data_IF_638799150536
#
_entry.id   IF_638799150536
#
_cell.length_a   1.000
_cell.length_b   1.000
_cell.length_c   1.000
_cell.angle_alpha   90.00
_cell.angle_beta   90.00
_cell.angle_gamma   90.00
#
_symmetry.space_group_name_H-M   'P 1'
#
loop_
_entity.id
_entity.type
_entity.pdbx_description
1 polymer ?
#
# COMPACT_ATOMS: atom_id res chain seq x y z
N UNK A 1 24.91 0.21 4.57
CA UNK A 1 24.71 1.29 5.85
C UNK A 1 24.67 2.47 4.96
N UNK A 2 23.33 2.69 4.99
CA UNK A 2 23.03 4.29 4.89
C UNK A 2 23.42 5.37 5.78
N UNK A 3 24.08 6.60 5.39
CA UNK A 3 24.63 7.15 5.64
C UNK A 3 23.34 8.62 6.13
N UNK A 4 22.21 8.32 6.68
CA UNK A 4 21.04 8.96 7.02
C UNK A 4 21.25 9.29 8.55
N UNK A 5 20.68 10.72 9.06
CA UNK A 5 21.05 11.33 10.12
C UNK A 5 19.71 10.85 10.97
N UNK A 6 19.27 10.90 12.62
CA UNK A 6 18.74 10.30 13.07
C UNK A 6 17.08 11.21 12.74
N UNK A 7 17.27 12.49 12.32
CA UNK A 7 16.39 13.15 11.96
C UNK A 7 15.70 12.76 10.54
N UNK A 8 16.53 12.51 9.53
CA UNK A 8 16.35 11.99 8.36
C UNK A 8 15.32 10.76 8.55
N UNK A 9 15.99 9.79 8.94
CA UNK A 9 15.14 8.51 9.74
C UNK A 9 13.92 8.93 10.30
N UNK A 10 14.03 9.90 11.08
CA UNK A 10 12.42 9.97 11.98
C UNK A 10 11.45 10.51 10.63
N UNK A 11 11.88 11.52 9.70
CA UNK A 11 11.06 12.27 8.63
C UNK A 11 10.20 10.66 7.63
N UNK A 12 11.23 10.15 7.51
CA UNK A 12 11.16 8.61 6.81
C UNK A 12 10.17 7.63 7.21
N UNK A 13 10.63 7.80 8.49
CA UNK A 13 9.30 6.83 9.51
C UNK A 13 8.09 7.79 9.20
N UNK A 14 8.07 8.57 9.33
CA UNK A 14 6.68 9.57 9.44
C UNK A 14 6.03 9.78 8.15
N UNK A 15 6.45 9.37 7.15
CA UNK A 15 6.23 9.29 5.81
C UNK A 15 5.79 8.32 5.34
N UNK A 16 6.48 7.18 5.20
CA UNK A 16 5.92 6.34 5.67
C UNK A 16 4.97 5.51 5.97
N UNK A 17 4.91 5.79 7.26
CA UNK A 17 3.34 5.79 8.15
C UNK A 17 2.11 6.39 7.70
N UNK A 18 2.40 8.08 6.81
CA UNK A 18 1.30 8.44 6.51
C UNK A 18 1.02 7.96 4.92
N UNK A 19 1.70 7.29 4.18
CA UNK A 19 1.75 6.80 2.50
C UNK A 19 1.19 5.65 3.11
N UNK A 20 1.30 4.64 4.49
CA UNK A 20 0.65 3.19 4.54
C UNK A 20 -0.82 3.47 4.97
N UNK A 21 -1.22 4.78 6.13
CA UNK A 21 -2.38 4.72 6.27
C UNK A 21 -3.42 5.66 4.37
N UNK A 22 -2.63 6.35 4.17
CA UNK A 22 -3.71 6.74 2.79
C UNK A 22 -3.98 5.16 2.04
N UNK A 23 -2.78 4.71 2.05
CA UNK A 23 -3.38 2.85 1.01
C UNK A 23 -4.94 2.47 2.10
N UNK A 24 -4.59 2.02 3.59
CA UNK A 24 -5.83 1.61 3.88
C UNK A 24 -7.10 2.17 3.50
N UNK A 25 -7.09 4.05 3.85
CA UNK A 25 -7.94 4.82 3.58
C UNK A 25 -8.44 4.27 2.51
N UNK A 26 -7.79 4.26 1.45
CA UNK A 26 -8.56 4.59 -0.19
C UNK A 26 -8.79 2.82 -0.45
N UNK A 27 -7.66 1.97 0.14
CA UNK A 27 -8.61 0.73 -0.28
C UNK A 27 -10.14 0.02 0.69
N UNK A 28 -9.85 0.86 2.21
CA UNK A 28 -11.28 0.76 2.80
C UNK A 28 -12.34 1.74 1.75
N UNK A 29 -12.19 2.86 1.14
CA UNK A 29 -13.02 3.75 0.15
C UNK A 29 -13.44 2.95 -0.75
N UNK A 30 -12.90 2.03 -1.65
CA UNK A 30 -12.96 1.25 -2.75
C UNK A 30 -13.40 0.48 -2.49
N UNK A 31 -13.27 -0.63 -1.54
CA UNK A 31 -14.09 -1.80 -1.15
C UNK A 31 -15.83 -1.41 -0.23
N UNK A 32 -16.02 -0.60 0.02
CA UNK A 32 -17.35 0.44 0.34
C UNK A 32 -17.67 0.34 -0.33
N UNK A 33 -17.50 1.19 -1.29
CA UNK A 33 -18.29 1.76 -2.72
C UNK A 33 -18.78 0.34 -3.24
N UNK A 34 -17.47 -0.69 -3.47
CA UNK A 34 -18.12 -1.27 -4.73
C UNK A 34 -18.88 -2.37 -4.03
N UNK A 35 -18.64 -2.73 -2.60
CA UNK A 35 -19.73 -3.86 -1.88
C UNK A 35 -20.80 -3.42 -1.24
N UNK A 36 -21.07 -1.98 -1.37
CA UNK A 36 -22.38 -1.78 -1.12
C UNK A 36 -22.95 -2.15 0.57
N UNK A 37 -22.25 -2.83 1.16
CA UNK A 37 -23.17 -3.60 2.44
C UNK A 37 -21.95 -3.17 3.49
N UNK A 38 -21.77 -2.44 4.41
CA UNK A 38 -20.82 -1.71 5.25
C UNK A 38 -20.31 -3.30 6.20
N UNK A 39 -21.14 -4.23 6.66
CA UNK A 39 -21.11 -5.40 7.28
C UNK A 39 -20.15 -6.52 6.68
N UNK A 40 -20.03 -6.75 5.06
CA UNK A 40 -19.56 -7.54 4.07
C UNK A 40 -18.06 -6.80 3.96
N UNK A 41 -17.94 -5.47 3.62
CA UNK A 41 -16.92 -5.15 3.58
C UNK A 41 -15.79 -5.05 4.98
N UNK A 42 -16.43 -4.37 5.98
CA UNK A 42 -15.32 -5.09 6.99
C UNK A 42 -15.26 -6.41 7.48
N UNK A 43 -15.61 -7.43 6.79
CA UNK A 43 -15.33 -8.69 6.99
C UNK A 43 -13.79 -8.61 5.81
N UNK A 44 -14.27 -7.81 4.52
CA UNK A 44 -12.79 -8.60 3.40
C UNK A 44 -11.82 -7.63 4.14
N UNK A 45 -12.39 -6.34 4.65
CA UNK A 45 -10.83 -5.94 5.21
C UNK A 45 -10.09 -6.49 6.38
N UNK A 46 -11.12 -7.14 7.14
CA UNK A 46 -10.49 -7.92 8.33
C UNK A 46 -9.89 -9.50 7.39
N UNK A 47 -10.21 -9.59 6.61
CA UNK A 47 -9.51 -11.30 5.54
C UNK A 47 -8.04 -10.61 5.49
N UNK A 48 -8.35 -9.24 4.90
CA UNK A 48 -6.70 -8.65 4.02
C UNK A 48 -5.54 -8.16 5.27
N UNK A 49 -5.92 -7.94 6.28
CA UNK A 49 -4.98 -7.61 7.75
C UNK A 49 -4.86 -9.50 8.02
N UNK A 50 -5.42 -9.70 8.08
CA UNK A 50 -5.04 -11.39 8.75
C UNK A 50 -3.95 -12.40 7.20
N UNK A 51 -4.12 -11.64 6.15
CA UNK A 51 -3.36 -11.93 5.13
C UNK A 51 -2.24 -11.31 5.39
N UNK A 52 -2.19 -10.23 5.89
CA UNK A 52 -0.98 -9.35 5.50
C UNK A 52 -0.26 -10.16 7.03
N UNK A 53 -0.50 -9.88 7.97
CA UNK A 53 0.28 -11.05 8.78
C UNK A 53 0.69 -12.40 8.49
N UNK A 54 -0.07 -13.36 7.20
CA UNK A 54 0.54 -13.97 6.95
C UNK A 54 1.81 -13.58 6.30
N UNK A 55 1.68 -13.06 5.54
CA UNK A 55 2.44 -12.51 4.34
C UNK A 55 3.72 -11.92 5.19
N UNK A 56 3.85 -11.54 6.18
CA UNK A 56 4.73 -10.84 6.90
C UNK A 56 5.78 -12.43 7.85
N UNK A 57 5.06 -13.36 7.99
CA UNK A 57 5.78 -14.26 8.90
C UNK A 57 6.41 -15.29 7.67
N UNK A 58 5.44 -15.27 6.50
CA UNK A 58 6.40 -15.35 5.02
C UNK A 58 7.44 -14.77 4.54
N UNK A 59 8.62 -14.83 5.26
CA UNK A 59 9.68 -14.12 4.75
C UNK A 59 10.59 -14.76 3.59
N UNK A 60 9.90 -14.76 2.35
CA UNK A 60 10.72 -14.69 1.58
C UNK A 60 10.95 -13.91 0.33
N UNK A 61 12.29 -13.86 -0.05
CA UNK A 61 12.67 -12.42 -1.22
C UNK A 61 11.74 -12.36 -2.30
N UNK A 62 11.17 -12.84 -2.57
CA UNK A 62 10.32 -13.19 -3.77
C UNK A 62 8.50 -12.38 -3.40
N UNK A 63 8.44 -12.85 -2.64
CA UNK A 63 7.38 -12.19 -2.15
C UNK A 63 7.48 -11.30 -1.45
N UNK A 64 8.90 -10.66 -0.66
CA UNK A 64 9.02 -9.29 -0.45
C UNK A 64 9.09 -8.41 -1.66
N UNK A 65 10.31 -8.69 -2.44
CA UNK A 65 10.19 -8.09 -3.53
C UNK A 65 9.45 -7.75 -4.25
N UNK A 66 8.31 -8.63 -4.78
CA UNK A 66 6.88 -8.36 -5.54
C UNK A 66 5.52 -7.88 -4.67
N UNK A 67 5.55 -8.05 -3.42
CA UNK A 67 4.15 -7.69 -2.59
C UNK A 67 4.36 -6.97 -1.23
N UNK A 68 4.76 -7.47 -0.62
CA UNK A 68 4.54 -7.47 0.89
C UNK A 68 5.46 -6.17 1.25
N UNK A 69 6.71 -5.88 0.26
CA UNK A 69 7.20 -4.69 0.59
C UNK A 69 6.75 -2.88 0.35
N UNK A 70 5.43 -3.54 -1.19
CA UNK A 70 4.61 -2.19 -0.96
C UNK A 70 3.00 -2.39 -0.17
N UNK A 71 2.81 -3.08 0.60
CA UNK A 71 2.12 -3.26 1.18
C UNK A 71 2.19 -2.22 2.91
N UNK A 72 0.97 -2.16 3.53
CA UNK A 72 0.92 -0.79 4.68
C UNK A 72 1.84 -1.13 5.83
N UNK A 73 1.26 -2.90 5.93
CA UNK A 73 2.44 -3.03 7.45
C UNK A 73 3.29 -3.34 7.20
N UNK A 74 4.16 -3.89 6.18
CA UNK A 74 5.49 -3.71 6.14
C UNK A 74 6.07 -2.14 5.97
N UNK A 75 5.27 -1.55 5.01
CA UNK A 75 6.25 -0.08 5.05
C UNK A 75 6.24 0.81 6.12
N UNK A 76 5.35 0.50 6.96
CA UNK A 76 4.97 1.25 8.46
C UNK A 76 6.06 0.75 9.07
N UNK A 77 5.98 -0.57 9.05
CA UNK A 77 6.91 -1.56 10.70
C UNK A 77 7.74 -1.88 10.42
N UNK A 78 8.20 -2.11 8.96
CA UNK A 78 9.80 -2.57 9.27
C UNK A 78 10.82 -2.06 9.28
N UNK A 79 11.83 -2.44 10.63
CA UNK A 79 13.16 -2.36 10.71
C UNK A 79 14.06 -2.50 9.30
N UNK A 80 14.19 -3.36 8.61
CA UNK A 80 14.96 -4.04 7.69
C UNK A 80 15.19 -3.06 6.17
N UNK A 81 13.90 -2.32 6.22
CA UNK A 81 14.28 -1.28 5.30
C UNK A 81 15.58 -0.04 5.38
N UNK A 82 16.09 -0.21 6.69
CA UNK A 82 17.01 0.72 6.81
C UNK A 82 18.70 -0.24 6.93
N UNK A 83 18.50 -1.26 7.32
CA UNK A 83 19.69 -2.00 7.31
C UNK A 83 19.93 -3.11 6.22
N UNK A 84 18.90 -3.93 5.31
CA UNK A 84 18.21 -4.48 4.43
C UNK A 84 17.61 -3.42 3.32
N UNK A 85 18.29 -3.08 2.83
CA UNK A 85 17.43 -1.97 1.55
C UNK A 85 17.81 -2.72 0.51
N UNK A 86 16.43 -3.02 0.11
CA UNK A 86 16.12 -3.74 -1.55
C UNK A 86 16.54 -2.85 -2.50
N UNK A 87 17.37 -3.06 -3.87
CA UNK A 87 17.47 -2.28 -4.90
C UNK A 87 16.59 -2.60 -6.05
N UNK A 88 15.83 -2.13 -6.57
CA UNK A 88 14.61 -2.12 -8.03
C UNK A 88 14.91 -1.96 -8.79
N UNK A 89 15.83 -2.89 -9.95
CA UNK A 89 15.79 -2.80 -11.00
C UNK A 89 14.71 -2.22 -12.47
N UNK A 90 14.37 -1.35 -12.53
CA UNK A 90 13.20 -1.41 -14.12
C UNK A 90 13.61 -0.33 -14.86
N UNK A 91 13.89 -0.27 -15.85
CA UNK A 91 14.16 0.05 -17.38
C UNK A 91 15.16 0.90 -17.34
N UNK A 92 15.88 -0.13 -17.05
CA UNK A 92 17.68 0.12 -16.70
C UNK A 92 17.88 1.35 -15.97
N UNK A 93 17.03 1.70 -15.01
CA UNK A 93 17.71 2.49 -13.73
C UNK A 93 17.38 1.28 -12.28
N UNK A 94 18.27 1.88 -11.60
CA UNK A 94 18.19 1.20 -9.91
C UNK A 94 17.57 2.18 -9.52
N UNK A 95 16.43 1.81 -8.52
CA UNK A 95 15.84 2.48 -7.15
C UNK A 95 16.00 1.94 -5.88
N UNK A 96 15.81 2.89 -5.11
CA UNK A 96 16.14 2.01 -3.90
C UNK A 96 15.03 2.12 -3.36
N UNK A 97 14.30 0.52 -2.42
CA UNK A 97 13.38 0.17 -2.06
C UNK A 97 12.97 1.77 -1.26
N UNK A 98 13.91 2.25 -0.30
CA UNK A 98 13.00 3.49 0.27
C UNK A 98 12.39 4.84 -0.26
N UNK A 99 12.55 4.29 -1.64
CA UNK A 99 11.52 5.77 -2.52
C UNK A 99 10.47 5.06 -3.27
N UNK A 100 11.31 3.84 -4.04
CA UNK A 100 10.51 3.02 -4.61
C UNK A 100 9.06 2.41 -3.93
N UNK A 101 9.54 1.46 -2.96
CA UNK A 101 8.08 1.35 -1.94
C UNK A 101 6.86 2.49 -1.87
N UNK A 102 7.40 3.52 -1.19
CA UNK A 102 6.22 4.66 -0.51
C UNK A 102 5.49 5.10 -2.46
N UNK A 103 6.55 5.37 -3.51
CA UNK A 103 6.23 5.60 -4.86
C UNK A 103 5.31 4.94 -5.37
N UNK A 104 5.48 3.78 -5.51
CA UNK A 104 4.29 2.45 -6.13
C UNK A 104 3.08 2.52 -5.02
N UNK A 105 2.94 2.73 -3.53
CA UNK A 105 2.11 2.52 -2.58
C UNK A 105 1.09 3.91 -2.70
N UNK A 106 1.99 5.32 -3.32
CA UNK A 106 1.12 6.16 -3.24
C UNK A 106 -0.15 6.27 -4.60
N UNK A 107 0.84 5.68 -5.68
CA UNK A 107 0.37 5.44 -7.03
C UNK A 107 -1.01 4.65 -7.08
N UNK A 108 -0.86 3.72 -6.41
CA UNK A 108 -2.23 2.29 -6.02
C UNK A 108 -3.04 3.29 -5.24
N UNK A 109 -2.63 4.28 -4.34
CA UNK A 109 -3.64 4.51 -3.55
C UNK A 109 -4.34 5.72 -4.27
N UNK A 110 -3.90 6.11 -5.18
CA UNK A 110 -4.54 7.17 -6.58
C UNK A 110 -5.41 6.44 -7.29
N UNK A 111 -4.90 5.36 -7.80
CA UNK A 111 -5.60 4.87 -8.80
C UNK A 111 -7.60 3.93 -7.87
N UNK A 112 -7.23 3.36 -6.38
CA UNK A 112 -8.22 2.84 -5.79
C UNK A 112 -9.26 3.74 -6.21
N UNK A 113 -8.79 5.34 -5.35
CA UNK A 113 -9.38 6.46 -4.73
C UNK A 113 -10.22 6.77 -6.44
N UNK A 114 -9.36 6.91 -7.72
CA UNK A 114 -9.89 7.63 -9.34
C UNK A 114 -11.08 6.60 -9.85
N UNK A 115 -10.67 4.86 -9.21
CA UNK A 115 -11.85 3.86 -9.45
C UNK A 115 -12.71 3.90 -8.48
N UNK A 116 -12.86 4.63 -7.70
CA UNK A 116 -13.95 4.77 -6.18
C UNK A 116 -15.14 5.64 -6.78
N UNK A 117 -14.41 6.58 -7.12
CA UNK A 117 -15.05 8.18 -7.63
C UNK A 117 -15.44 7.69 -8.75
N UNK A 118 -15.12 7.11 -9.93
CA UNK A 118 -15.45 6.35 -11.10
C UNK A 118 -16.86 6.10 -10.95
N UNK A 119 -16.54 5.00 -9.96
CA UNK A 119 -17.79 4.32 -9.56
C UNK A 119 -18.33 4.42 -9.11
N UNK A 120 -18.57 5.43 -8.38
CA UNK A 120 -19.91 6.51 -7.22
C UNK A 120 -20.03 7.38 -8.55
N UNK A 121 -19.43 7.83 -9.21
CA UNK A 121 -20.09 8.69 -10.32
C UNK A 121 -21.10 8.61 -11.37
N UNK A 122 -20.78 6.99 -11.45
CA UNK A 122 -21.54 6.18 -12.58
C UNK A 122 -23.01 5.62 -12.02
N UNK A 123 -23.27 5.43 -10.55
CA UNK A 123 -23.89 5.59 -10.25
C UNK A 123 -25.06 6.96 -9.44
N UNK A 124 -24.43 8.22 -9.44
CA UNK A 124 -25.45 9.09 -9.41
C UNK A 124 -25.93 9.66 -10.57
N UNK A 125 -25.21 9.18 -12.06
CA UNK A 125 -25.52 9.60 -13.41
C UNK A 125 -26.62 8.61 -13.98
N UNK A 126 -27.04 7.40 -13.25
CA UNK A 126 -28.03 6.57 -13.17
C UNK A 126 -27.62 5.27 -15.17
N UNK A 127 -26.64 6.12 -15.25
CA UNK A 127 -26.17 4.84 -16.00
C UNK A 127 -26.16 3.32 -15.88
N UNK A 128 -27.64 2.60 -15.75
CA UNK A 128 -28.10 1.37 -15.57
C UNK A 128 -27.32 1.17 -17.14
N UNK A 129 -26.20 0.15 -17.01
CA UNK A 129 -26.32 -1.01 -17.90
C UNK A 129 -27.34 -2.44 -18.09
N UNK A 130 -28.46 -2.35 -18.56
CA UNK A 130 -29.38 -3.68 -18.64
C UNK A 130 -28.17 -4.75 -18.96
#
# INVERSE_FOLDING_TARGET
MFHITYMEQFLWNVIRGYVALLFVVSMTILISVIIERIMAGVVVICFYWVFLLIMEKMISFDVNHLFANFMPLRLAGSTDFYTRNEIYRFAGRAFDSMVWCPAVDLFLSGVMIGIAAWWLHRKTTGVRII
#
